data_IF_484946246388
#
_entry.id   IF_484946246388
#
_cell.length_a   1.000
_cell.length_b   1.000
_cell.length_c   1.000
_cell.angle_alpha   90.00
_cell.angle_beta   90.00
_cell.angle_gamma   90.00
#
_symmetry.space_group_name_H-M   'P 1'
#
loop_
_entity.id
_entity.type
_entity.pdbx_description
1 polymer ?
#
# COMPACT_ATOMS: atom_id res chain seq x y z
N UNK A 1 -12.63 0.59 11.23
CA UNK A 1 -11.12 0.15 11.31
C UNK A 1 -10.82 -1.22 11.06
N UNK A 2 -10.99 -2.12 10.00
CA UNK A 2 -10.78 -3.32 10.28
C UNK A 2 -9.47 -3.78 9.82
N UNK A 3 -9.10 -5.01 10.95
CA UNK A 3 -7.81 -5.36 10.74
C UNK A 3 -7.12 -7.02 10.35
N UNK A 4 -6.69 -7.05 9.75
CA UNK A 4 -6.10 -8.72 10.41
C UNK A 4 -4.85 -8.95 10.95
N UNK A 5 -4.89 -9.89 11.82
CA UNK A 5 -3.66 -10.73 12.61
C UNK A 5 -3.32 -12.15 12.04
N UNK A 6 -1.81 -11.75 12.37
CA UNK A 6 -1.42 -13.19 12.22
C UNK A 6 -1.94 -14.24 13.37
N UNK A 7 -1.20 -15.70 13.22
CA UNK A 7 -2.12 -16.41 14.51
C UNK A 7 -1.67 -16.50 15.42
N UNK A 8 -0.17 -15.49 15.88
CA UNK A 8 0.16 -15.36 17.14
C UNK A 8 -0.94 -13.94 17.71
N UNK A 9 -1.59 -13.50 16.85
CA UNK A 9 -2.50 -12.45 17.91
C UNK A 9 -1.80 -11.29 17.00
N UNK A 10 -0.88 -11.00 16.76
CA UNK A 10 0.02 -9.57 16.40
C UNK A 10 -0.97 -9.46 14.88
N UNK A 11 -0.76 -7.58 15.04
CA UNK A 11 -1.27 -7.10 14.22
C UNK A 11 -0.34 -7.43 12.66
N UNK A 12 -1.26 -7.32 11.11
CA UNK A 12 -0.56 -7.80 10.48
C UNK A 12 -0.91 -6.47 9.29
N UNK A 13 -2.44 -6.38 9.03
CA UNK A 13 -2.61 -5.33 8.58
C UNK A 13 -3.70 -4.44 8.90
N UNK A 14 -4.28 -2.85 9.02
CA UNK A 14 -4.91 -2.56 9.04
C UNK A 14 -5.73 -1.42 7.96
N UNK A 15 -6.50 -1.61 7.91
CA UNK A 15 -7.47 -1.56 6.43
C UNK A 15 -8.08 0.35 6.66
N UNK A 16 -7.85 1.20 6.02
CA UNK A 16 -8.65 2.57 5.67
C UNK A 16 -7.87 3.63 7.08
N UNK A 17 -6.96 3.27 7.54
CA UNK A 17 -6.23 4.24 8.61
C UNK A 17 -6.33 5.66 8.53
N UNK A 18 -6.33 6.08 7.13
CA UNK A 18 -6.54 7.47 6.63
C UNK A 18 -7.86 8.13 6.85
N UNK A 19 -9.04 7.16 6.82
CA UNK A 19 -10.69 7.45 7.03
C UNK A 19 -10.85 7.83 8.84
N UNK A 20 -9.94 7.40 9.48
CA UNK A 20 -10.53 7.01 10.63
C UNK A 20 -8.97 7.67 11.61
N UNK A 21 -8.15 7.91 11.28
CA UNK A 21 -7.02 7.97 12.09
C UNK A 21 -6.57 10.05 11.55
N UNK A 22 -6.64 11.11 12.30
CA UNK A 22 -6.58 12.57 11.68
C UNK A 22 -4.87 12.14 10.92
N UNK A 23 -3.85 11.87 11.46
CA UNK A 23 -2.38 12.05 11.41
C UNK A 23 -2.26 11.20 9.33
N UNK A 24 -3.33 9.79 9.67
CA UNK A 24 -3.09 9.20 8.42
C UNK A 24 -3.51 9.93 7.38
N UNK A 25 -4.94 10.76 7.55
CA UNK A 25 -5.69 11.51 6.90
C UNK A 25 -5.15 12.37 5.99
N UNK A 26 -4.62 13.25 7.07
CA UNK A 26 -3.22 14.43 6.67
C UNK A 26 -1.88 13.96 6.26
N UNK A 27 -1.27 13.24 6.26
CA UNK A 27 -0.35 12.52 5.62
C UNK A 27 -0.89 12.01 3.91
N UNK A 28 -1.72 11.26 3.88
CA UNK A 28 -2.45 11.16 2.59
C UNK A 28 -2.65 12.08 1.47
N UNK A 29 -2.51 13.18 2.55
CA UNK A 29 -3.37 14.59 1.91
C UNK A 29 -1.93 15.32 1.64
N UNK A 30 -0.95 14.65 1.77
CA UNK A 30 0.36 15.94 1.90
C UNK A 30 0.93 16.89 0.57
N UNK A 31 0.86 17.71 0.24
CA UNK A 31 1.33 18.33 -1.18
C UNK A 31 3.03 17.20 -1.92
N UNK A 32 3.68 16.87 -1.14
CA UNK A 32 4.56 15.59 -1.20
C UNK A 32 4.02 14.21 -1.60
N UNK A 33 3.19 14.20 -1.65
CA UNK A 33 1.87 13.16 -2.08
C UNK A 33 1.65 13.19 -3.30
N UNK A 34 0.73 14.18 -3.29
CA UNK A 34 -0.68 14.83 -3.94
C UNK A 34 0.12 14.75 -5.37
N UNK A 35 1.37 16.10 -5.24
CA UNK A 35 1.28 16.43 -6.04
C UNK A 35 2.14 15.99 -7.30
N UNK A 36 3.19 14.97 -6.79
CA UNK A 36 3.87 13.63 -7.83
C UNK A 36 2.73 13.03 -8.31
N UNK A 37 1.77 12.55 -7.62
CA UNK A 37 0.89 11.43 -7.85
C UNK A 37 -0.17 12.66 -9.00
N UNK A 38 -0.67 13.76 -9.26
CA UNK A 38 -1.52 14.38 -9.96
C UNK A 38 -0.68 14.15 -11.09
N UNK A 39 0.63 14.88 -11.08
CA UNK A 39 1.72 14.71 -12.32
C UNK A 39 1.68 13.28 -13.45
N UNK A 40 1.83 12.20 -12.17
CA UNK A 40 2.01 11.11 -12.86
C UNK A 40 0.26 10.78 -13.95
N UNK A 41 -1.07 10.72 -12.78
CA UNK A 41 -2.31 9.94 -13.90
C UNK A 41 -2.54 11.61 -14.80
N UNK A 42 -2.38 12.54 -14.13
CA UNK A 42 -2.90 13.34 -15.32
C UNK A 42 -4.46 13.77 -15.16
N UNK A 43 -5.30 13.81 -13.45
CA UNK A 43 -5.94 13.40 -13.90
C UNK A 43 -6.41 13.76 -12.60
N UNK A 44 -7.79 14.02 -11.68
CA UNK A 44 -8.19 14.13 -10.29
C UNK A 44 -7.82 12.75 -10.19
N UNK A 45 -7.98 12.18 -8.80
CA UNK A 45 -7.89 11.12 -7.80
C UNK A 45 -8.74 11.19 -6.86
N UNK A 46 -8.47 9.75 -6.19
CA UNK A 46 -9.04 9.44 -4.96
C UNK A 46 -8.38 8.50 -4.43
N UNK A 47 -8.26 7.83 -2.82
CA UNK A 47 -8.20 7.02 -2.38
C UNK A 47 -8.66 5.71 -2.42
N UNK A 48 -8.36 4.93 -3.54
CA UNK A 48 -9.45 3.76 -3.39
C UNK A 48 -9.25 3.00 -2.47
N UNK A 49 -8.24 2.92 -1.70
CA UNK A 49 -7.76 1.81 -0.29
C UNK A 49 -6.26 2.54 0.16
N UNK A 50 -6.31 2.07 1.50
CA UNK A 50 -5.33 2.35 2.05
C UNK A 50 -4.89 1.03 3.19
N UNK A 51 -3.45 0.67 3.16
CA UNK A 51 -3.16 -0.12 3.77
C UNK A 51 -2.28 0.34 5.03
N UNK A 52 -1.99 -0.13 6.04
CA UNK A 52 -0.76 -0.05 6.96
C UNK A 52 -0.52 -1.75 7.40
N UNK A 53 0.91 -2.04 6.29
CA UNK A 53 1.27 -3.52 6.65
C UNK A 53 2.57 -3.01 7.63
N UNK A 54 2.10 -4.31 8.84
CA UNK A 54 2.70 -4.74 9.69
C UNK A 54 3.63 -5.52 9.79
N UNK A 55 4.85 -5.46 10.00
CA UNK A 55 5.35 -6.51 9.91
C UNK A 55 6.25 -6.52 11.62
N UNK A 56 5.91 -7.40 12.04
CA UNK A 56 6.33 -7.93 13.75
C UNK A 56 7.79 -8.12 13.28
N UNK A 57 8.95 -7.54 14.19
CA UNK A 57 9.86 -8.63 14.28
C UNK A 57 9.81 -10.11 14.32
N UNK A 58 10.64 -10.90 14.16
CA UNK A 58 10.52 -12.41 14.03
C UNK A 58 9.28 -12.95 13.86
N UNK A 59 8.22 -12.34 13.63
CA UNK A 59 6.70 -12.99 13.31
C UNK A 59 6.20 -12.82 11.85
N UNK A 60 5.90 -12.68 11.57
CA UNK A 60 4.87 -12.46 10.26
C UNK A 60 4.86 -13.44 8.90
N UNK A 61 3.50 -13.22 8.12
CA UNK A 61 3.52 -14.10 6.71
C UNK A 61 4.19 -12.96 6.17
N UNK A 62 5.28 -14.10 4.66
CA UNK A 62 5.43 -13.44 4.35
C UNK A 62 4.40 -12.86 2.71
N UNK A 63 4.19 -11.68 1.97
CA UNK A 63 3.79 -11.00 1.12
C UNK A 63 4.29 -11.57 -0.38
N UNK A 64 3.86 -12.69 -0.76
CA UNK A 64 4.28 -13.53 -1.73
C UNK A 64 3.61 -12.25 -3.23
N UNK A 65 4.97 -12.68 -4.03
CA UNK A 65 4.63 -11.98 -5.60
C UNK A 65 3.50 -11.89 -5.80
N UNK A 66 3.04 -10.54 -6.46
CA UNK A 66 1.88 -10.11 -6.91
C UNK A 66 1.77 -9.15 -7.68
N UNK A 67 0.86 -8.77 -8.55
CA UNK A 67 0.37 -7.34 -9.18
C UNK A 67 -0.77 -7.17 -8.54
N UNK A 68 -0.73 -6.07 -7.52
CA UNK A 68 -1.67 -5.58 -7.05
C UNK A 68 -3.33 -5.34 -7.51
N UNK A 69 -3.03 -4.45 -8.94
CA UNK A 69 -4.08 -4.76 -10.03
C UNK A 69 -4.72 -6.31 -10.07
N UNK A 70 -4.18 -7.24 -10.44
CA UNK A 70 -4.60 -8.70 -10.51
C UNK A 70 -5.50 -9.04 -9.50
N UNK A 71 -5.97 -8.67 -8.06
CA UNK A 71 -6.70 -9.17 -7.38
C UNK A 71 -7.83 -7.80 -7.27
N UNK A 72 -7.28 -6.31 -7.79
CA UNK A 72 -8.57 -5.48 -7.75
C UNK A 72 -9.64 -5.44 -9.22
N UNK A 73 -9.43 -6.11 -10.38
CA UNK A 73 -9.92 -6.22 -11.20
C UNK A 73 -11.35 -7.03 -10.88
N UNK A 74 -11.31 -7.57 -10.25
CA UNK A 74 -12.80 -8.38 -9.68
C UNK A 74 -13.53 -7.28 -8.75
N UNK A 75 -13.13 -6.22 -8.12
CA UNK A 75 -13.69 -5.24 -7.55
C UNK A 75 -14.10 -3.97 -8.60
N UNK A 76 -14.06 -4.06 -9.53
CA UNK A 76 -13.99 -3.32 -10.84
C UNK A 76 -13.67 -1.76 -10.75
N UNK A 77 -12.11 -2.00 -10.24
CA UNK A 77 -11.55 -0.43 -10.27
C UNK A 77 -11.00 -0.43 -11.64
N UNK A 78 -11.05 0.73 -12.44
CA UNK A 78 -9.91 1.35 -13.27
C UNK A 78 -8.38 0.90 -12.89
N UNK A 79 -7.70 0.40 -14.31
CA UNK A 79 -6.50 -0.16 -13.87
C UNK A 79 -5.25 1.27 -13.73
N UNK A 80 -5.93 2.75 -13.71
CA UNK A 80 -5.44 3.85 -13.58
C UNK A 80 -5.37 3.87 -12.62
N UNK A 81 -4.29 3.07 -11.95
CA UNK A 81 -4.53 2.96 -10.21
C UNK A 81 -2.95 3.26 -10.03
N UNK A 82 -2.17 3.94 -8.76
CA UNK A 82 -0.73 4.20 -8.13
C UNK A 82 -1.12 4.27 -6.96
N UNK A 83 0.16 3.17 -6.51
CA UNK A 83 0.34 2.64 -5.03
C UNK A 83 1.65 3.61 -4.75
N UNK A 84 1.39 4.61 -3.54
CA UNK A 84 2.15 5.29 -2.87
C UNK A 84 2.77 4.47 -1.58
N UNK A 85 3.62 4.20 -1.15
CA UNK A 85 4.25 3.42 0.02
C UNK A 85 4.83 4.57 0.89
N UNK A 86 4.82 4.53 1.92
CA UNK A 86 5.75 5.37 2.90
C UNK A 86 5.99 4.18 3.82
N UNK A 87 7.43 4.17 4.04
CA UNK A 87 8.43 3.53 4.97
C UNK A 87 8.12 4.17 6.87
N UNK A 88 7.91 3.38 7.92
CA UNK A 88 7.28 4.19 8.97
C UNK A 88 8.55 3.51 9.59
N UNK A 89 9.52 2.61 9.16
CA UNK A 89 10.51 2.15 9.57
C UNK A 89 11.87 2.70 8.79
N UNK A 90 13.10 2.01 9.09
CA UNK A 90 13.88 1.74 7.72
C UNK A 90 13.47 0.42 7.15
N UNK A 91 13.51 0.64 5.52
CA UNK A 91 13.48 -0.27 4.88
C UNK A 91 14.93 -0.73 3.92
N UNK A 92 14.95 -1.76 4.77
CA UNK A 92 16.60 -2.72 4.83
C UNK A 92 16.66 -4.31 4.14
N UNK A 93 17.53 -4.65 3.52
CA UNK A 93 17.18 -6.03 2.89
C UNK A 93 17.14 -6.90 4.50
N UNK A 94 17.31 -6.47 5.43
CA UNK A 94 17.31 -7.68 6.60
C UNK A 94 16.10 -7.23 7.43
N UNK A 95 15.18 -6.36 7.08
CA UNK A 95 13.97 -6.53 7.81
C UNK A 95 12.50 -7.04 5.93
N UNK A 96 13.01 -7.30 5.08
CA UNK A 96 12.17 -7.49 3.79
C UNK A 96 11.91 -6.59 3.08
N UNK A 97 12.97 -5.45 3.15
CA UNK A 97 11.95 -4.00 2.34
C UNK A 97 10.78 -4.49 0.96
N UNK A 98 10.35 -3.74 0.98
CA UNK A 98 9.63 -4.02 -0.85
C UNK A 98 10.83 -4.59 -1.53
N UNK A 99 10.37 -5.49 -2.81
CA UNK A 99 10.82 -5.77 -3.92
C UNK A 99 10.48 -5.67 -4.91
N UNK A 100 10.73 -4.90 -5.99
CA UNK A 100 9.71 -5.39 -7.34
C UNK A 100 10.42 -5.21 -8.75
N UNK A 101 9.96 -6.54 -9.68
CA UNK A 101 10.99 -6.66 -10.65
C UNK A 101 10.71 -5.10 -11.44
N UNK A 102 11.81 -4.50 -11.67
CA UNK A 102 11.65 -3.47 -12.50
C UNK A 102 11.34 -3.85 -13.92
N UNK A 103 10.45 -2.85 -14.38
CA UNK A 103 9.59 -3.01 -15.59
C UNK A 103 8.89 -3.27 -15.90
N UNK A 104 8.62 -4.49 -15.21
CA UNK A 104 7.71 -5.66 -14.55
C UNK A 104 5.80 -5.33 -15.23
N UNK A 105 5.82 -3.56 -14.55
CA UNK A 105 4.01 -3.12 -14.80
C UNK A 105 3.32 -3.31 -16.26
N UNK A 106 3.67 -3.32 -17.35
CA UNK A 106 3.28 -3.71 -18.51
C UNK A 106 2.93 -4.97 -18.90
N UNK A 107 3.38 -6.05 -17.92
CA UNK A 107 3.28 -7.41 -18.56
C UNK A 107 2.22 -8.25 -17.57
N UNK A 108 1.66 -7.24 -17.13
CA UNK A 108 0.02 -7.66 -16.58
C UNK A 108 -1.25 -7.60 -16.85
N UNK A 109 -2.16 -7.85 -16.51
CA UNK A 109 -3.61 -7.24 -16.85
C UNK A 109 -3.81 -5.39 -16.71
#
# INVERSE_FOLDING_TARGET
MHREQEHSGAVRQVYNSHRHVLTFRNLARHPKIVEPVQQILQNSFYIWHSKLNVKEASEGTVWLWHQDYGYWIYDGVDPKLMSVMIFLDPATPHNDCLMVISASHPWGR
#
